data_IF_354290173026
#
_entry.id   IF_354290173026
#
_cell.length_a   1.000
_cell.length_b   1.000
_cell.length_c   1.000
_cell.angle_alpha   90.00
_cell.angle_beta   90.00
_cell.angle_gamma   90.00
#
_symmetry.space_group_name_H-M   'P 1'
#
loop_
_entity.id
_entity.type
_entity.pdbx_description
1 polymer ?
#
# COMPACT_ATOMS: atom_id res chain seq x y z
N UNK A 1 -1.78 15.18 -6.68
CA UNK A 1 -2.07 14.27 -4.87
C UNK A 1 -1.16 12.87 -4.72
N UNK A 2 -0.59 12.71 -4.45
CA UNK A 2 0.75 11.76 -3.91
C UNK A 2 0.04 10.67 -3.33
N UNK A 3 -0.23 9.65 -3.63
CA UNK A 3 -1.16 8.74 -3.10
C UNK A 3 -0.13 7.98 -1.98
N UNK A 4 -0.57 8.35 -1.12
CA UNK A 4 -0.07 7.82 0.21
C UNK A 4 -0.08 6.52 0.90
N UNK A 5 -0.49 5.57 -0.05
CA UNK A 5 -0.58 3.94 0.19
C UNK A 5 0.94 3.64 -0.14
N UNK A 6 1.57 4.31 -0.89
CA UNK A 6 2.99 3.63 -1.46
C UNK A 6 3.49 3.16 -1.02
N UNK A 7 4.03 2.98 0.45
CA UNK A 7 5.06 2.28 0.90
C UNK A 7 4.49 0.93 1.59
N UNK A 8 2.96 0.64 0.90
CA UNK A 8 2.90 -1.07 1.42
C UNK A 8 2.57 -1.56 0.19
N UNK A 9 3.05 -0.81 -0.83
CA UNK A 9 2.63 -1.56 -2.08
C UNK A 9 4.25 -1.72 -3.03
N UNK A 10 4.77 -2.45 -1.84
CA UNK A 10 5.99 -3.00 -2.45
C UNK A 10 5.53 -4.86 -2.84
N UNK A 11 4.50 -4.73 -3.61
CA UNK A 11 4.80 -5.93 -4.79
C UNK A 11 4.31 -7.77 -4.17
N UNK A 12 3.57 -7.25 -3.15
CA UNK A 12 2.93 -8.59 -2.23
C UNK A 12 1.34 -8.87 -3.11
N UNK A 13 0.57 -8.34 -3.98
CA UNK A 13 -0.36 -8.60 -4.46
C UNK A 13 -0.43 -8.20 -6.01
N UNK A 14 -0.39 -9.19 -6.60
CA UNK A 14 -0.38 -9.02 -8.26
C UNK A 14 -1.68 -8.94 -8.52
N UNK A 15 -1.88 -7.87 -9.52
CA UNK A 15 -3.29 -7.97 -10.00
C UNK A 15 -3.69 -8.87 -11.19
N UNK A 16 -4.37 -9.93 -10.47
CA UNK A 16 -4.42 -11.68 -10.95
C UNK A 16 -5.67 -12.06 -10.29
N UNK A 17 -6.70 -12.65 -11.26
CA UNK A 17 -8.05 -12.57 -11.30
C UNK A 17 -7.88 -14.11 -10.01
N UNK A 18 -6.57 -14.93 -9.87
CA UNK A 18 -6.62 -16.10 -8.59
C UNK A 18 -6.23 -15.40 -7.46
N UNK A 19 -5.38 -14.28 -7.76
CA UNK A 19 -5.26 -13.79 -5.91
C UNK A 19 -6.32 -13.05 -5.52
N UNK A 20 -7.45 -12.33 -6.46
CA UNK A 20 -8.70 -11.97 -5.91
C UNK A 20 -9.37 -12.70 -5.18
N UNK A 21 -9.66 -14.79 -5.87
CA UNK A 21 -10.16 -15.44 -5.46
C UNK A 21 -9.68 -15.79 -4.18
N UNK A 22 -8.05 -15.32 -3.49
CA UNK A 22 -7.68 -16.24 -2.42
C UNK A 22 -7.84 -15.10 -1.38
N UNK A 23 -7.53 -13.61 -1.66
CA UNK A 23 -7.52 -12.79 -0.77
C UNK A 23 -9.51 -12.21 -0.31
N UNK A 24 -10.52 -11.76 -1.20
CA UNK A 24 -11.98 -11.79 -1.14
C UNK A 24 -12.36 -12.44 -0.06
N UNK A 25 -13.15 -12.04 0.69
CA UNK A 25 -14.12 -12.47 1.66
C UNK A 25 -15.57 -13.48 0.82
N UNK A 26 -16.09 -13.72 1.77
CA UNK A 26 -17.36 -14.66 1.29
C UNK A 26 -18.37 -13.77 0.57
N UNK A 27 -18.41 -12.47 0.85
CA UNK A 27 -19.29 -11.59 -0.44
C UNK A 27 -18.79 -11.25 -0.73
N UNK A 28 -17.74 -10.44 -1.13
CA UNK A 28 -16.80 -9.87 -2.27
C UNK A 28 -16.81 -10.54 -3.15
N UNK A 29 -16.20 -11.95 -2.80
CA UNK A 29 -15.42 -13.16 -4.15
C UNK A 29 -16.90 -13.67 -5.39
N UNK A 30 -18.29 -13.50 -4.43
CA UNK A 30 -18.99 -13.96 -6.02
C UNK A 30 -19.27 -13.02 -6.84
N UNK A 31 -19.35 -11.87 -5.78
CA UNK A 31 -19.42 -10.38 -7.04
C UNK A 31 -18.56 -10.48 -7.94
N UNK A 32 -17.32 -10.41 -7.68
CA UNK A 32 -15.88 -10.17 -8.88
C UNK A 32 -15.99 -11.40 -9.46
N UNK A 33 -16.09 -12.62 -9.39
CA UNK A 33 -16.64 -13.79 -10.40
C UNK A 33 -17.47 -13.28 -11.42
N UNK A 34 -18.79 -13.05 -10.59
CA UNK A 34 -19.50 -12.67 -12.01
C UNK A 34 -19.64 -11.83 -12.37
N UNK A 35 -18.60 -10.56 -12.38
CA UNK A 35 -18.27 -9.91 -13.06
C UNK A 35 -17.01 -10.01 -14.05
N UNK A 36 -16.35 -10.86 -13.78
CA UNK A 36 -14.99 -11.18 -14.42
C UNK A 36 -15.50 -12.22 -15.46
N UNK A 37 -16.43 -13.15 -15.30
CA UNK A 37 -17.32 -14.47 -16.17
C UNK A 37 -18.42 -13.39 -17.20
N UNK A 38 -18.39 -12.16 -16.94
CA UNK A 38 -18.81 -11.14 -17.94
C UNK A 38 -18.18 -10.41 -18.95
N UNK A 39 -16.87 -9.97 -18.05
CA UNK A 39 -15.92 -9.55 -19.22
C UNK A 39 -15.73 -10.79 -20.07
N UNK A 40 -15.40 -11.84 -19.31
CA UNK A 40 -14.91 -13.11 -20.52
C UNK A 40 -15.70 -13.43 -21.61
N UNK A 41 -16.75 -13.26 -21.20
CA UNK A 41 -18.36 -13.26 -22.46
C UNK A 41 -17.94 -12.10 -23.46
N UNK A 42 -18.02 -10.67 -23.00
CA UNK A 42 -17.69 -9.89 -23.52
C UNK A 42 -16.11 -9.88 -24.38
N UNK A 43 -14.89 -10.22 -24.16
CA UNK A 43 -13.62 -10.90 -24.83
C UNK A 43 -14.17 -11.42 -25.81
N UNK A 44 -14.85 -12.65 -25.73
CA UNK A 44 -15.43 -13.52 -26.37
C UNK A 44 -16.13 -13.28 -27.79
N UNK A 45 -16.99 -12.61 -27.34
CA UNK A 45 -17.80 -11.19 -28.35
C UNK A 45 -16.73 -10.21 -29.85
N UNK A 46 -16.02 -9.89 -28.89
CA UNK A 46 -15.12 -8.26 -29.41
C UNK A 46 -13.76 -8.73 -29.52
N UNK A 47 -12.98 -9.66 -28.89
CA UNK A 47 -11.55 -9.52 -28.99
C UNK A 47 -11.04 -8.71 -28.06
N UNK A 48 -11.46 -7.54 -27.12
CA UNK A 48 -11.53 -7.02 -26.59
C UNK A 48 -10.90 -7.33 -24.90
N UNK A 49 -9.54 -7.72 -24.45
CA UNK A 49 -9.28 -7.79 -23.34
C UNK A 49 -9.18 -6.57 -22.67
N UNK A 50 -9.64 -5.61 -22.74
CA UNK A 50 -9.66 -4.41 -21.40
C UNK A 50 -11.04 -4.90 -20.87
N UNK A 51 -11.85 -4.97 -20.98
CA UNK A 51 -13.31 -5.46 -20.50
C UNK A 51 -12.52 -6.68 -18.94
N UNK A 52 -11.43 -7.63 -19.22
CA UNK A 52 -10.99 -8.13 -18.16
C UNK A 52 -9.94 -6.96 -17.40
N UNK A 53 -9.16 -6.16 -17.83
CA UNK A 53 -8.70 -5.23 -17.65
C UNK A 53 -9.64 -4.16 -16.42
N UNK A 54 -10.55 -3.69 -17.22
CA UNK A 54 -11.86 -2.71 -16.31
C UNK A 54 -12.05 -3.46 -15.09
N UNK A 55 -12.51 -4.70 -15.05
CA UNK A 55 -12.94 -5.63 -13.58
C UNK A 55 -11.95 -5.54 -12.89
N UNK A 56 -10.56 -6.18 -13.00
CA UNK A 56 -9.30 -6.43 -12.45
C UNK A 56 -8.95 -4.70 -11.85
N UNK A 57 -9.04 -3.79 -12.23
CA UNK A 57 -8.85 -2.32 -12.16
C UNK A 57 -9.81 -2.04 -11.05
N UNK A 58 -11.18 -2.27 -10.93
CA UNK A 58 -12.06 -2.01 -10.12
C UNK A 58 -11.77 -2.56 -8.72
N UNK A 59 -11.71 -4.26 -8.95
CA UNK A 59 -11.63 -4.80 -7.44
C UNK A 59 -10.32 -4.44 -7.12
N UNK A 60 -9.25 -4.44 -7.23
CA UNK A 60 -8.03 -3.99 -7.00
C UNK A 60 -7.61 -2.88 -5.50
N UNK A 61 -8.08 -2.40 -5.42
CA UNK A 61 -8.33 -1.46 -4.12
C UNK A 61 -8.57 -2.43 -3.06
N UNK A 62 -9.94 -3.02 -3.41
CA UNK A 62 -10.68 -4.15 -2.33
C UNK A 62 -9.76 -5.02 -1.52
N UNK A 63 -8.94 -5.83 -3.03
CA UNK A 63 -8.02 -6.98 -2.97
C UNK A 63 -7.06 -6.88 -2.34
N UNK A 64 -6.73 -5.34 -2.64
CA UNK A 64 -5.06 -4.96 -1.21
C UNK A 64 -5.98 -4.74 -0.19
N UNK A 65 -7.02 -3.65 0.52
CA UNK A 65 -7.40 -3.64 1.86
C UNK A 65 -7.64 -5.02 1.99
N UNK A 66 -8.44 -6.06 1.53
CA UNK A 66 -8.45 -7.86 2.39
C UNK A 66 -7.26 -8.81 2.55
N UNK A 67 -5.91 -8.33 1.54
CA UNK A 67 -4.85 -8.97 1.94
C UNK A 67 -3.71 -8.20 2.50
N UNK A 68 -4.35 -7.22 2.50
CA UNK A 68 -3.41 -6.49 3.94
C UNK A 68 -3.94 -5.09 5.03
N UNK A 69 -4.92 -5.75 5.74
CA UNK A 69 -6.05 -5.28 6.61
C UNK A 69 -5.18 -4.46 7.37
N UNK A 70 -5.37 -3.00 7.25
CA UNK A 70 -4.57 -1.79 8.16
C UNK A 70 -4.47 -2.51 9.32
N UNK A 71 -3.39 -2.71 9.97
CA UNK A 71 -3.20 -2.89 11.51
C UNK A 71 -3.62 -1.60 12.42
N UNK A 72 -3.71 -2.00 13.55
CA UNK A 72 -4.01 -0.98 14.60
C UNK A 72 -3.12 0.14 14.82
N UNK A 73 -1.96 -0.04 14.57
CA UNK A 73 -0.64 0.01 14.80
C UNK A 73 -1.13 1.42 13.52
N UNK A 74 -0.87 1.12 12.21
CA UNK A 74 -0.99 1.60 11.28
C UNK A 74 -2.06 2.87 10.97
N UNK A 75 -3.57 2.32 12.04
CA UNK A 75 -4.83 2.99 12.11
C UNK A 75 -3.71 3.95 13.08
N UNK A 76 -3.62 3.79 14.62
CA UNK A 76 -3.14 4.96 14.81
C UNK A 76 -2.06 6.27 14.43
N UNK A 77 -0.99 5.48 13.64
CA UNK A 77 0.10 6.46 13.07
C UNK A 77 -1.07 7.11 11.70
N UNK A 78 -1.94 6.63 11.53
CA UNK A 78 -2.84 7.68 10.15
C UNK A 78 -3.59 8.57 11.21
N UNK A 79 -4.73 8.18 11.98
CA UNK A 79 -5.00 9.29 13.10
C UNK A 79 -4.36 10.46 13.79
N UNK A 80 -3.46 10.58 13.55
CA UNK A 80 -2.02 11.02 14.36
C UNK A 80 -1.61 12.19 13.15
N UNK A 81 -1.19 11.21 11.70
CA UNK A 81 -0.57 12.24 10.81
C UNK A 81 -1.85 13.36 10.30
N UNK A 82 -3.37 12.62 10.30
CA UNK A 82 -4.72 13.32 10.17
C UNK A 82 -4.81 14.47 11.10
N UNK A 83 -4.48 14.62 12.38
CA UNK A 83 -4.30 15.53 13.35
C UNK A 83 -2.94 16.00 13.10
N UNK A 84 -2.03 16.28 12.47
CA UNK A 84 -0.83 17.11 12.01
C UNK A 84 0.34 16.38 12.68
N UNK A 85 0.07 14.96 13.63
CA UNK A 85 1.41 14.25 14.02
C UNK A 85 2.31 13.07 13.14
N UNK A 86 3.04 13.44 12.53
CA UNK A 86 4.09 12.78 12.04
C UNK A 86 4.65 11.78 12.46
N UNK A 87 4.88 11.80 13.63
CA UNK A 87 6.00 10.57 14.61
C UNK A 87 6.04 9.69 14.39
N UNK A 88 4.66 8.92 13.81
CA UNK A 88 4.71 7.41 13.60
C UNK A 88 4.78 7.41 11.93
N UNK A 89 5.16 8.44 11.03
CA UNK A 89 5.11 7.99 9.58
C UNK A 89 6.55 8.00 8.72
N UNK A 90 7.04 7.46 7.89
CA UNK A 90 7.88 7.66 7.45
C UNK A 90 7.74 8.57 5.99
N UNK A 91 8.52 9.75 6.06
CA UNK A 91 8.82 10.85 5.46
C UNK A 91 9.89 10.12 4.16
N UNK A 92 9.87 10.46 2.62
CA UNK A 92 10.10 9.83 1.62
C UNK A 92 10.23 11.45 0.98
N UNK A 93 11.40 11.85 1.42
CA UNK A 93 12.65 12.91 0.27
C UNK A 93 12.34 12.62 -1.68
N UNK A 94 12.62 13.74 -2.12
CA UNK A 94 12.51 13.56 -3.33
C UNK A 94 14.02 13.25 -4.14
N UNK A 95 15.16 13.11 -3.20
CA UNK A 95 16.11 11.92 -3.52
C UNK A 95 16.37 10.77 -3.30
N UNK A 96 14.74 9.91 -2.91
CA UNK A 96 14.77 8.79 -2.33
C UNK A 96 15.43 8.61 -0.99
N UNK A 97 15.72 9.62 0.15
CA UNK A 97 15.74 9.25 1.41
C UNK A 97 14.88 8.96 2.10
N UNK A 98 14.40 8.27 2.86
CA UNK A 98 13.48 7.90 3.69
C UNK A 98 13.37 8.36 5.12
N UNK A 99 12.81 9.07 6.06
CA UNK A 99 13.52 9.26 7.22
C UNK A 99 11.77 9.88 8.61
N UNK A 100 12.07 9.28 9.59
CA UNK A 100 11.08 9.48 10.21
C UNK A 100 11.43 10.69 11.84
N UNK A 101 10.78 11.06 12.27
CA UNK A 101 10.92 12.07 13.69
C UNK A 101 9.90 11.33 14.74
N UNK A 102 10.60 10.85 15.73
CA UNK A 102 9.80 10.12 16.62
C UNK A 102 9.42 11.00 17.84
N UNK A 103 8.59 11.07 18.44
CA UNK A 103 7.78 11.82 20.05
C UNK A 103 9.30 12.56 20.49
N UNK A 104 10.22 12.18 20.62
CA UNK A 104 11.39 12.79 21.39
C UNK A 104 12.30 13.46 20.60
N UNK A 105 11.80 13.73 19.15
CA UNK A 105 12.50 14.46 18.24
C UNK A 105 13.45 13.90 17.57
N UNK A 106 13.91 12.63 17.76
CA UNK A 106 15.15 11.97 16.74
C UNK A 106 15.17 11.62 15.87
N UNK A 107 15.43 11.64 15.25
CA UNK A 107 15.23 11.18 13.47
C UNK A 107 16.27 9.98 13.53
N UNK A 108 15.15 9.43 12.83
CA UNK A 108 15.30 7.67 12.24
C UNK A 108 16.03 8.02 10.48
N UNK A 109 16.97 7.49 10.03
CA UNK A 109 17.13 7.38 8.74
C UNK A 109 17.20 6.12 8.19
N UNK A 110 16.40 5.68 6.97
CA UNK A 110 16.98 4.17 6.49
C UNK A 110 17.79 4.63 4.64
N UNK A 111 18.62 3.84 4.97
CA UNK A 111 19.49 4.41 3.83
C UNK A 111 19.12 3.43 2.73
N UNK A 112 19.71 4.20 1.24
CA UNK A 112 19.28 2.62 0.11
C UNK A 112 19.11 0.99 0.39
N UNK A 113 19.91 1.00 1.13
CA UNK A 113 20.71 -0.49 1.78
C UNK A 113 19.73 -1.25 2.59
N UNK A 114 18.68 -0.38 2.87
CA UNK A 114 18.21 -0.53 4.08
C UNK A 114 18.30 -0.41 5.68
N UNK A 115 19.43 -0.08 5.37
CA UNK A 115 20.26 -0.41 6.90
C UNK A 115 19.18 1.03 7.52
N UNK A 116 18.98 0.69 9.05
CA UNK A 116 18.63 2.49 9.57
C UNK A 116 19.15 2.34 10.90
N UNK A 117 19.59 4.11 10.33
CA UNK A 117 20.39 4.96 12.06
C UNK A 117 19.67 5.96 12.04
N UNK A 118 19.84 6.13 13.62
CA UNK A 118 19.62 7.26 14.37
C UNK A 118 20.37 8.28 14.59
N UNK A 119 19.75 9.97 14.25
CA UNK A 119 20.31 10.81 14.25
C UNK A 119 20.10 12.05 15.51
N UNK A 120 20.79 12.31 16.66
CA UNK A 120 20.25 13.42 17.81
C UNK A 120 19.78 14.94 17.18
N UNK A 121 19.21 15.50 17.70
CA UNK A 121 18.75 16.54 17.07
C UNK A 121 19.75 17.31 16.98
N UNK A 122 20.82 17.21 17.38
CA UNK A 122 22.13 18.24 17.09
C UNK A 122 23.32 17.66 15.59
N UNK A 123 22.46 16.91 14.38
CA UNK A 123 22.72 16.13 13.85
C UNK A 123 23.97 15.24 14.23
N UNK A 124 24.41 14.63 15.13
CA UNK A 124 25.08 13.70 15.10
C UNK A 124 24.74 12.04 14.96
N UNK A 125 25.10 11.27 13.84
CA UNK A 125 25.16 10.14 13.76
C UNK A 125 25.69 9.15 14.73
N UNK A 126 24.72 8.59 15.80
CA UNK A 126 24.90 7.57 16.53
C UNK A 126 24.80 5.91 15.81
N UNK A 127 26.39 5.56 15.58
CA UNK A 127 25.92 4.10 15.06
C UNK A 127 25.99 3.06 16.14
N UNK A 128 25.30 1.85 15.96
CA UNK A 128 25.08 0.90 17.04
C UNK A 128 26.15 0.02 15.98
#
# INVERSE_FOLDING_TARGET
MVDKSDWKIQGNVSRDAQVFREVLDEEDRPVFEREFRGALWEVARDFDTSHIDNVLIRWWGRAVDAAQPITDEERDAIARAERGDFSKVWQHDTDGTSWQEDENGIIWRKEENGAIHREAPSGLKEHH
#
